data_IF_521665933117
#
_entry.id   IF_521665933117
#
_cell.length_a   1.000
_cell.length_b   1.000
_cell.length_c   1.000
_cell.angle_alpha   90.00
_cell.angle_beta   90.00
_cell.angle_gamma   90.00
#
_symmetry.space_group_name_H-M   'P 1'
#
loop_
_entity.id
_entity.type
_entity.pdbx_description
1 polymer ?
#
# COMPACT_ATOMS: atom_id res chain seq x y z
N UNK A 1 -28.12 34.40 17.26
CA UNK A 1 -28.79 33.27 16.71
C UNK A 1 -27.63 32.36 15.85
N UNK A 2 -27.48 31.20 16.05
CA UNK A 2 -27.07 29.98 15.12
C UNK A 2 -25.71 30.10 13.91
N UNK A 3 -24.88 29.60 14.79
CA UNK A 3 -23.53 28.88 13.73
C UNK A 3 -23.85 27.97 12.58
N UNK A 4 -22.93 27.39 11.90
CA UNK A 4 -21.91 27.16 11.93
C UNK A 4 -21.78 26.99 10.04
N UNK A 5 -20.52 27.52 9.51
CA UNK A 5 -19.53 26.31 9.04
C UNK A 5 -17.56 26.35 9.11
N UNK A 6 -17.38 25.70 10.34
CA UNK A 6 -16.03 25.58 10.49
C UNK A 6 -15.05 25.45 9.43
N UNK A 7 -13.98 25.91 9.38
CA UNK A 7 -12.60 25.36 8.85
C UNK A 7 -12.80 24.67 7.46
N UNK A 8 -12.77 25.26 6.55
CA UNK A 8 -11.27 24.71 5.25
C UNK A 8 -10.18 24.37 5.82
N UNK A 9 -9.78 23.38 5.10
CA UNK A 9 -8.38 22.80 5.13
C UNK A 9 -6.85 23.68 5.86
N UNK A 10 -6.88 22.73 6.67
CA UNK A 10 -5.05 23.07 7.08
C UNK A 10 -4.72 21.38 7.70
N UNK A 11 -4.00 20.79 7.21
CA UNK A 11 -3.28 19.70 7.78
C UNK A 11 -3.01 17.86 7.55
N UNK A 12 -2.88 18.01 6.54
CA UNK A 12 -2.53 17.09 5.80
C UNK A 12 -0.86 16.88 5.94
N UNK A 13 -0.32 17.12 6.85
CA UNK A 13 1.41 16.72 7.19
C UNK A 13 1.72 15.66 7.37
N UNK A 14 1.45 14.43 6.63
CA UNK A 14 2.80 13.58 6.95
C UNK A 14 3.87 13.60 6.25
N UNK A 15 4.59 14.64 6.54
CA UNK A 15 6.12 15.04 5.96
C UNK A 15 7.12 13.89 6.26
N UNK A 16 6.84 13.19 7.46
CA UNK A 16 7.65 12.47 7.81
C UNK A 16 6.97 11.20 8.21
N UNK A 17 6.10 10.14 9.09
CA UNK A 17 5.99 9.37 9.55
C UNK A 17 6.95 8.40 9.00
N UNK A 18 8.10 8.04 10.22
CA UNK A 18 9.13 6.71 10.18
C UNK A 18 8.66 6.06 10.13
N UNK A 19 8.68 4.85 9.05
CA UNK A 19 8.20 3.33 8.72
C UNK A 19 8.26 2.93 9.39
N UNK A 20 8.38 1.79 10.56
CA UNK A 20 9.11 1.62 11.38
C UNK A 20 9.11 -0.15 10.85
N UNK A 21 8.33 -0.83 9.49
CA UNK A 21 7.74 -2.17 9.64
C UNK A 21 9.20 -2.17 7.91
N UNK A 22 8.05 -3.59 7.34
CA UNK A 22 8.34 -4.07 6.23
C UNK A 22 8.00 -2.94 5.38
N UNK A 23 8.31 -2.78 3.90
CA UNK A 23 8.01 -2.07 2.77
C UNK A 23 6.69 -3.40 2.45
N UNK A 24 7.05 -4.07 2.39
CA UNK A 24 6.23 -5.30 1.45
C UNK A 24 4.98 -5.76 2.22
N UNK A 25 5.46 -6.31 3.44
CA UNK A 25 3.89 -6.31 4.17
C UNK A 25 3.56 -5.83 5.74
N UNK A 26 3.87 -4.77 5.97
CA UNK A 26 3.51 -4.11 7.07
C UNK A 26 4.13 -4.19 8.27
N UNK A 27 4.90 -5.56 8.78
CA UNK A 27 5.03 -6.70 9.63
C UNK A 27 6.32 -5.83 10.45
N UNK A 28 6.63 -5.98 12.00
CA UNK A 28 7.63 -5.08 12.20
C UNK A 28 9.29 -5.47 11.64
N UNK A 29 10.38 -5.29 11.59
CA UNK A 29 11.25 -5.27 11.31
C UNK A 29 11.94 -6.92 12.27
N UNK A 30 12.21 -7.68 11.27
CA UNK A 30 12.65 -9.02 11.67
C UNK A 30 13.69 -9.73 10.87
N UNK A 31 15.00 -9.66 10.91
CA UNK A 31 16.01 -9.91 10.19
C UNK A 31 15.37 -9.49 7.78
N UNK A 32 15.82 -8.12 8.52
CA UNK A 32 15.50 -7.48 6.83
C UNK A 32 16.78 -6.95 6.78
N UNK A 33 16.85 -7.00 4.68
CA UNK A 33 17.75 -5.55 4.59
C UNK A 33 17.59 -4.67 4.86
N UNK A 34 17.82 -3.63 5.31
CA UNK A 34 17.87 -1.90 5.73
C UNK A 34 18.33 -1.29 4.79
N UNK A 35 17.79 0.09 4.09
CA UNK A 35 18.82 1.14 3.55
C UNK A 35 18.13 2.30 4.22
N UNK A 36 19.10 3.08 4.97
CA UNK A 36 19.11 4.02 6.10
C UNK A 36 18.75 4.83 5.39
N UNK A 37 18.99 5.38 4.29
CA UNK A 37 18.63 6.76 3.39
C UNK A 37 17.97 7.00 2.63
N UNK A 38 17.48 5.84 1.97
CA UNK A 38 16.09 5.65 1.52
C UNK A 38 14.61 5.35 2.62
N UNK A 39 15.37 5.29 4.07
CA UNK A 39 13.92 4.98 5.09
C UNK A 39 13.39 3.73 4.66
N UNK A 40 14.28 2.43 3.83
CA UNK A 40 13.47 1.40 3.01
C UNK A 40 14.00 0.08 3.75
N UNK A 41 13.10 -0.65 4.22
CA UNK A 41 13.23 -2.19 5.02
C UNK A 41 12.67 -3.20 4.56
N UNK A 42 13.42 -4.62 4.28
CA UNK A 42 12.24 -5.67 3.31
C UNK A 42 12.89 -6.90 3.89
N UNK A 43 12.03 -7.61 4.85
CA UNK A 43 12.46 -8.81 5.11
C UNK A 43 12.84 -10.06 3.89
N UNK A 44 14.15 -10.61 4.48
CA UNK A 44 14.41 -11.14 3.83
C UNK A 44 13.60 -12.29 2.62
N UNK A 45 12.55 -12.70 3.31
CA UNK A 45 11.25 -13.38 2.72
C UNK A 45 10.95 -12.85 1.97
N UNK A 46 10.31 -11.61 2.27
CA UNK A 46 9.25 -10.45 1.51
C UNK A 46 10.11 -10.23 0.21
N UNK A 47 11.84 -9.91 0.20
CA UNK A 47 12.34 -9.69 -1.35
C UNK A 47 12.15 -11.09 -1.94
N UNK A 48 12.01 -12.03 -2.13
CA UNK A 48 12.23 -13.39 -2.84
C UNK A 48 10.54 -14.16 -2.86
N UNK A 49 9.25 -13.60 -1.64
CA UNK A 49 7.90 -14.31 -2.06
C UNK A 49 6.65 -14.05 -2.66
N UNK A 50 7.11 -12.58 -3.61
CA UNK A 50 6.02 -11.95 -4.22
C UNK A 50 6.01 -12.29 -5.71
N UNK A 51 5.44 -12.60 -6.64
CA UNK A 51 5.99 -12.87 -8.06
C UNK A 51 5.29 -11.20 -8.04
N UNK A 52 6.03 -10.64 -9.48
CA UNK A 52 5.62 -9.18 -10.25
C UNK A 52 4.11 -9.49 -10.76
N UNK A 53 3.74 -10.59 -11.04
CA UNK A 53 2.65 -10.93 -12.00
C UNK A 53 1.86 -11.78 -11.12
N UNK A 54 0.45 -11.77 -10.98
CA UNK A 54 0.08 -12.88 -10.07
C UNK A 54 -1.54 -12.85 -10.88
N UNK A 55 -2.68 -14.23 -11.79
CA UNK A 55 -3.81 -13.95 -11.83
C UNK A 55 -4.36 -14.51 -11.08
N UNK A 56 -5.09 -13.95 -10.52
CA UNK A 56 -5.86 -14.61 -9.22
C UNK A 56 -7.11 -15.21 -10.17
N UNK A 57 -7.88 -16.76 -9.02
CA UNK A 57 -9.53 -17.33 -9.45
C UNK A 57 -10.17 -16.24 -9.92
N UNK A 58 -10.57 -15.56 -9.20
CA UNK A 58 -11.48 -14.64 -9.62
C UNK A 58 -11.62 -13.41 -9.87
N UNK A 59 -10.40 -13.18 -10.54
CA UNK A 59 -10.05 -12.12 -11.11
C UNK A 59 -9.20 -12.22 -12.85
N UNK A 60 -9.76 -12.08 -14.14
CA UNK A 60 -8.91 -12.58 -15.05
C UNK A 60 -7.93 -12.17 -16.10
N UNK A 61 -7.34 -10.58 -15.20
CA UNK A 61 -6.68 -9.75 -15.62
C UNK A 61 -5.50 -10.04 -14.38
N UNK A 62 -4.07 -9.77 -15.12
CA UNK A 62 -2.42 -9.89 -14.18
C UNK A 62 -3.07 -8.58 -13.66
N UNK A 63 -2.70 -8.84 -11.96
CA UNK A 63 -2.19 -7.78 -10.68
C UNK A 63 -1.14 -8.17 -10.98
N UNK A 64 -0.53 -6.85 -11.06
CA UNK A 64 0.74 -6.37 -11.38
C UNK A 64 1.24 -5.60 -9.36
N UNK A 65 2.39 -6.58 -9.16
CA UNK A 65 3.17 -5.74 -8.00
C UNK A 65 3.12 -4.11 -7.78
N UNK A 66 2.98 -3.89 -7.06
CA UNK A 66 3.16 -2.26 -7.47
C UNK A 66 4.13 -2.33 -5.71
N UNK A 67 5.15 -1.33 -5.96
CA UNK A 67 6.63 -1.57 -5.12
C UNK A 67 5.90 0.21 -3.74
N UNK A 68 5.43 0.82 -4.20
CA UNK A 68 4.89 2.02 -4.19
C UNK A 68 3.37 2.37 -4.60
N UNK A 69 2.92 3.18 -4.07
CA UNK A 69 1.67 3.75 -4.80
C UNK A 69 1.32 4.96 -5.51
N UNK A 70 1.18 4.17 -7.11
CA UNK A 70 2.17 5.25 -8.38
C UNK A 70 1.24 6.59 -8.81
N UNK A 71 0.39 7.14 -7.94
CA UNK A 71 -0.46 8.28 -7.82
C UNK A 71 0.30 9.39 -6.58
N UNK A 72 -0.08 10.79 -6.81
CA UNK A 72 0.35 11.71 -6.06
C UNK A 72 -0.79 11.50 -5.16
N UNK A 73 0.27 11.81 -3.92
CA UNK A 73 -0.40 12.10 -2.49
C UNK A 73 -1.92 13.23 -2.71
N UNK A 74 -1.59 14.14 -3.10
CA UNK A 74 -2.79 15.09 -3.51
C UNK A 74 -3.59 14.47 -4.39
N UNK A 75 -3.50 13.26 -5.15
CA UNK A 75 -5.48 12.87 -5.71
C UNK A 75 -6.21 11.91 -4.59
N UNK A 76 -5.88 11.96 -3.26
CA UNK A 76 -6.79 11.64 -2.14
C UNK A 76 -7.43 10.08 -2.68
N UNK A 77 -6.89 9.33 -3.66
CA UNK A 77 -7.51 8.11 -3.69
C UNK A 77 -7.02 7.32 -2.94
N UNK A 78 -8.76 6.35 -2.36
CA UNK A 78 -8.17 5.41 -1.33
C UNK A 78 -8.63 3.89 -2.13
N UNK A 79 -7.64 3.36 -1.90
CA UNK A 79 -8.13 1.79 -2.71
C UNK A 79 -7.95 1.14 -1.81
N UNK A 80 -9.46 0.20 -1.79
CA UNK A 80 -9.64 -0.94 -0.28
C UNK A 80 -9.03 -2.34 -1.30
N UNK A 81 -8.61 -3.26 -0.48
CA UNK A 81 -8.64 -4.33 -0.48
C UNK A 81 -10.11 -5.17 -1.31
N UNK A 82 -10.02 -5.82 -2.01
CA UNK A 82 -11.14 -6.40 -2.66
C UNK A 82 -11.54 -7.84 -1.54
N UNK A 83 -10.84 -8.44 -0.55
CA UNK A 83 -10.89 -9.32 0.23
C UNK A 83 -10.98 -8.71 1.61
N UNK A 84 -10.40 -8.07 2.15
CA UNK A 84 -10.32 -7.70 3.51
C UNK A 84 -11.04 -6.09 3.96
N UNK A 85 -11.47 -6.12 2.49
CA UNK A 85 -11.95 -4.11 2.71
C UNK A 85 -10.68 -3.39 3.68
N UNK A 86 -9.68 -3.43 3.87
CA UNK A 86 -8.99 -2.61 4.07
C UNK A 86 -7.97 -1.52 3.11
N UNK A 87 -7.35 -0.38 4.06
CA UNK A 87 -6.90 0.28 2.63
C UNK A 87 -5.62 -0.40 2.25
N UNK A 88 -4.97 -0.15 1.10
CA UNK A 88 -4.07 -1.09 0.42
C UNK A 88 -3.37 0.13 0.03
N UNK A 89 -2.96 1.39 -0.08
CA UNK A 89 -2.22 2.66 -0.63
C UNK A 89 -1.92 3.25 0.67
N UNK A 90 -1.42 2.31 2.11
CA UNK A 90 -0.94 2.98 3.22
C UNK A 90 0.43 2.94 3.13
N UNK A 91 1.38 2.97 2.30
CA UNK A 91 2.99 2.93 1.68
C UNK A 91 3.73 1.92 1.59
N UNK A 92 2.65 1.03 1.55
CA UNK A 92 2.97 -0.86 1.68
C UNK A 92 2.69 -1.40 -0.07
N UNK A 93 3.97 -2.16 0.11
CA UNK A 93 3.35 -2.82 -1.70
C UNK A 93 1.84 -3.70 -1.65
N UNK A 94 1.71 -3.72 -2.98
CA UNK A 94 0.02 -4.31 -3.06
C UNK A 94 0.48 -4.79 -4.25
N UNK A 95 -1.13 -5.72 -4.71
CA UNK A 95 -0.96 -5.73 -6.42
C UNK A 95 -2.24 -5.05 -6.62
N UNK A 96 -2.06 -4.83 -7.97
CA UNK A 96 -3.09 -3.71 -8.43
C UNK A 96 -3.51 -3.76 -10.20
N UNK A 97 -4.70 -4.31 -10.51
CA UNK A 97 -5.16 -4.51 -11.64
C UNK A 97 -5.20 -2.87 -12.41
N UNK A 98 -4.31 -1.66 -13.22
CA UNK A 98 -5.10 -1.02 -13.91
C UNK A 98 -6.11 -0.60 -14.34
N UNK A 99 -6.54 -1.95 -15.43
CA UNK A 99 -8.18 -2.56 -16.25
C UNK A 99 -9.42 -2.16 -15.22
N UNK A 100 -9.29 -3.09 -14.34
CA UNK A 100 -10.31 -2.93 -13.15
C UNK A 100 -10.29 -2.58 -12.12
N UNK A 101 -9.17 -1.59 -12.15
CA UNK A 101 -9.09 -0.61 -10.93
C UNK A 101 -9.00 -1.70 -9.28
N UNK A 102 -8.15 -2.70 -9.18
CA UNK A 102 -8.47 -3.64 -8.44
C UNK A 102 -7.46 -3.25 -7.83
N UNK A 103 -7.72 -3.46 -6.47
CA UNK A 103 -6.21 -2.90 -5.19
C UNK A 103 -6.15 -4.69 -4.48
N UNK A 104 -5.26 -5.18 -3.97
CA UNK A 104 -5.37 -6.01 -3.13
C UNK A 104 -3.66 -6.12 -2.01
N UNK A 105 -4.17 -6.49 -0.57
CA UNK A 105 -2.65 -6.72 0.09
C UNK A 105 -2.10 -7.51 -0.75
N UNK A 106 -0.82 -7.72 0.07
CA UNK A 106 -0.35 -8.86 -1.16
C UNK A 106 -0.32 -10.40 -0.34
N UNK A 107 -0.95 -10.40 0.74
CA UNK A 107 -1.24 -11.46 1.58
C UNK A 107 -2.67 -11.97 1.58
N UNK A 108 -3.08 -10.75 0.73
CA UNK A 108 -4.92 -11.28 0.71
C UNK A 108 -5.09 -11.27 -0.81
N UNK A 109 -3.95 -11.14 -1.92
CA UNK A 109 -3.62 -12.18 -2.97
C UNK A 109 -3.89 -13.47 -3.57
N UNK A 110 -3.11 -14.11 -2.58
CA UNK A 110 -2.30 -15.63 -1.93
C UNK A 110 -4.02 -16.07 -1.59
N UNK A 111 -5.27 -15.66 -1.39
CA UNK A 111 -6.13 -16.20 -0.53
C UNK A 111 -6.81 -16.89 -1.57
#
# INVERSE_FOLDING_TARGET
MNSPFTNHASNCQIKYCMYFGCNACGEPKSFVYECLECNFSLHAKCATSWPENLIHVDHQHSLVLQYEWPYAIEDCVNIFCKVCDGLCNDSKWLYYCAECKLGTHLQCATV
#
